data_IF_590781567964
#
_entry.id   IF_590781567964
#
_cell.length_a   1.000
_cell.length_b   1.000
_cell.length_c   1.000
_cell.angle_alpha   90.00
_cell.angle_beta   90.00
_cell.angle_gamma   90.00
#
_symmetry.space_group_name_H-M   'P 1'
#
loop_
_entity.id
_entity.type
_entity.pdbx_description
1 polymer ?
#
# COMPACT_ATOMS: atom_id res chain seq x y z
N UNK A 1 0.52 -38.68 25.42
CA UNK A 1 0.64 -38.46 24.32
C UNK A 1 1.31 -36.52 24.33
N UNK A 2 2.50 -36.77 24.21
CA UNK A 2 3.82 -35.60 24.19
C UNK A 2 2.70 -34.18 23.19
N UNK A 3 2.22 -33.02 23.60
CA UNK A 3 2.40 -32.15 22.77
C UNK A 3 3.05 -31.86 22.01
N UNK A 4 3.14 -31.97 20.70
CA UNK A 4 4.22 -31.26 20.15
C UNK A 4 4.73 -29.70 20.48
N UNK A 5 5.89 -29.64 20.79
CA UNK A 5 6.93 -28.57 21.12
C UNK A 5 6.87 -27.79 19.67
N UNK A 6 6.26 -26.40 20.07
CA UNK A 6 6.35 -25.59 19.26
C UNK A 6 7.57 -25.55 18.16
N UNK A 7 7.78 -25.65 16.88
CA UNK A 7 9.06 -25.36 15.88
C UNK A 7 9.55 -24.19 15.64
N UNK A 8 10.28 -23.89 16.64
CA UNK A 8 11.08 -22.46 16.71
C UNK A 8 11.78 -23.03 15.44
N UNK A 9 11.74 -22.00 14.35
CA UNK A 9 12.38 -21.75 13.31
C UNK A 9 13.63 -20.83 13.57
N UNK A 10 14.75 -21.33 13.20
CA UNK A 10 16.16 -21.12 13.91
C UNK A 10 16.79 -20.06 13.03
N UNK A 11 16.50 -20.53 11.48
CA UNK A 11 17.51 -20.17 10.55
C UNK A 11 16.29 -19.77 9.25
N UNK A 12 15.12 -20.17 9.34
CA UNK A 12 14.51 -19.78 8.43
C UNK A 12 13.59 -19.19 8.71
N UNK A 13 13.19 -18.27 8.16
CA UNK A 13 11.97 -17.20 8.18
C UNK A 13 10.51 -17.11 7.64
N UNK A 14 9.70 -16.73 8.06
CA UNK A 14 8.00 -16.57 7.58
C UNK A 14 8.23 -15.58 6.82
N UNK A 15 6.45 -16.05 5.84
CA UNK A 15 6.32 -15.11 4.95
C UNK A 15 6.18 -13.85 5.54
N UNK A 16 5.87 -12.73 4.88
CA UNK A 16 4.94 -11.37 4.96
C UNK A 16 3.39 -11.92 5.69
N UNK A 17 3.09 -10.96 6.50
CA UNK A 17 1.27 -10.65 6.55
C UNK A 17 0.83 -10.82 5.17
N UNK A 18 -0.39 -11.77 5.12
CA UNK A 18 -0.92 -11.48 3.48
C UNK A 18 -1.85 -10.52 3.58
N UNK A 19 -2.40 -10.24 4.22
CA UNK A 19 -3.70 -9.65 4.74
C UNK A 19 -3.42 -7.79 4.03
N UNK A 20 -2.50 -7.44 4.69
CA UNK A 20 -2.14 -5.75 4.25
C UNK A 20 -1.91 -5.44 2.88
N UNK A 21 -1.28 -6.79 2.40
CA UNK A 21 -0.96 -6.61 0.45
C UNK A 21 -2.61 -6.78 -0.40
N UNK A 22 -3.32 -7.80 0.32
CA UNK A 22 -4.94 -8.55 -0.15
C UNK A 22 -5.91 -7.07 -0.02
N UNK A 23 -5.64 -6.52 1.36
CA UNK A 23 -6.23 -5.30 0.95
C UNK A 23 -6.76 -4.60 0.45
N UNK A 24 -5.18 -3.99 0.35
CA UNK A 24 -4.53 -2.85 -0.62
C UNK A 24 -5.53 -3.30 -2.00
N UNK A 25 -5.65 -4.24 -2.74
CA UNK A 25 -6.70 -5.08 -3.96
C UNK A 25 -7.98 -4.63 -3.14
N UNK A 26 -8.29 -4.95 -2.77
CA UNK A 26 -9.85 -5.24 -2.54
C UNK A 26 -10.62 -3.18 -2.05
N UNK A 27 -9.62 -2.89 -1.53
CA UNK A 27 -9.89 -1.47 -1.61
C UNK A 27 -10.20 -0.44 -2.58
N UNK A 28 -9.15 -0.96 -3.75
CA UNK A 28 -9.51 -0.40 -5.05
C UNK A 28 -10.24 -1.08 -5.63
N UNK A 29 -10.60 -2.32 -5.92
CA UNK A 29 -11.90 -2.76 -6.69
C UNK A 29 -13.17 -2.61 -5.95
N UNK A 30 -13.46 -2.13 -4.51
CA UNK A 30 -14.24 -2.02 -3.63
C UNK A 30 -14.67 -0.17 -3.67
N UNK A 31 -14.04 0.18 -3.66
CA UNK A 31 -13.88 1.64 -3.16
C UNK A 31 -13.55 2.44 -4.48
N UNK A 32 -12.18 2.45 -4.85
CA UNK A 32 -11.57 2.97 -6.00
C UNK A 32 -12.55 3.54 -7.20
N UNK A 33 -12.44 2.53 -7.83
CA UNK A 33 -13.35 2.07 -9.08
C UNK A 33 -14.58 2.73 -9.05
N UNK A 34 -15.68 2.01 -8.14
CA UNK A 34 -16.76 2.21 -8.56
C UNK A 34 -17.11 3.48 -7.96
N UNK A 35 -16.57 4.07 -7.04
CA UNK A 35 -16.58 5.74 -6.52
C UNK A 35 -16.31 6.76 -7.61
N UNK A 36 -14.83 6.49 -8.32
CA UNK A 36 -14.40 7.25 -9.42
C UNK A 36 -15.53 7.47 -10.79
N UNK A 37 -16.36 5.93 -11.13
CA UNK A 37 -17.26 5.56 -11.72
C UNK A 37 -18.22 6.20 -11.69
N UNK A 38 -18.98 6.54 -10.25
CA UNK A 38 -20.13 7.47 -9.68
C UNK A 38 -20.19 8.99 -10.23
N UNK A 39 -18.47 9.27 -9.48
CA UNK A 39 -18.46 10.85 -9.94
C UNK A 39 -17.97 11.39 -10.93
N UNK A 40 -17.71 10.49 -12.16
CA UNK A 40 -17.89 10.57 -13.55
C UNK A 40 -19.06 10.27 -14.01
N UNK A 41 -19.63 9.66 -13.89
CA UNK A 41 -21.24 10.07 -14.46
C UNK A 41 -22.07 11.22 -13.77
N UNK A 42 -21.72 11.56 -12.47
CA UNK A 42 -22.46 12.31 -12.23
C UNK A 42 -22.03 14.18 -12.81
N UNK A 43 -20.36 14.04 -13.29
CA UNK A 43 -20.32 15.19 -14.11
C UNK A 43 -21.09 14.56 -15.46
N UNK A 44 -20.96 13.84 -16.11
CA UNK A 44 -21.64 13.35 -17.28
C UNK A 44 -23.54 13.87 -17.34
N UNK A 45 -24.06 13.67 -16.05
CA UNK A 45 -25.35 13.71 -16.15
C UNK A 45 -25.80 15.17 -15.78
N UNK A 46 -25.18 16.23 -15.98
CA UNK A 46 -25.14 17.43 -15.99
C UNK A 46 -25.60 18.18 -17.43
N UNK A 47 -26.55 18.46 -17.32
CA UNK A 47 -27.20 18.95 -18.67
C UNK A 47 -26.28 19.74 -19.65
N UNK A 48 -25.47 20.71 -19.20
CA UNK A 48 -24.30 21.60 -19.69
C UNK A 48 -22.96 20.91 -18.96
N UNK A 49 -22.77 19.87 -19.75
CA UNK A 49 -21.06 19.61 -19.05
C UNK A 49 -19.93 20.34 -19.20
N UNK A 50 -20.11 21.10 -17.79
CA UNK A 50 -18.87 22.05 -17.87
C UNK A 50 -17.23 21.34 -18.51
N UNK A 51 -17.00 22.21 -19.51
CA UNK A 51 -15.47 21.37 -20.30
C UNK A 51 -14.45 21.42 -19.24
N UNK A 52 -14.41 22.61 -18.15
CA UNK A 52 -13.39 22.85 -17.54
C UNK A 52 -13.03 21.61 -16.10
N UNK A 53 -14.54 21.09 -15.94
CA UNK A 53 -15.04 20.47 -14.88
C UNK A 53 -14.60 19.04 -15.21
N UNK A 54 -14.95 18.37 -16.19
CA UNK A 54 -14.49 17.66 -16.78
C UNK A 54 -12.87 17.26 -17.19
N UNK A 55 -12.49 18.14 -17.42
CA UNK A 55 -10.86 18.02 -17.52
C UNK A 55 -10.22 18.51 -16.55
N UNK A 56 -10.45 18.76 -15.57
CA UNK A 56 -9.80 18.71 -14.47
C UNK A 56 -9.71 17.07 -13.71
N UNK A 57 -11.24 16.83 -13.88
CA UNK A 57 -11.38 15.29 -12.84
C UNK A 57 -10.74 14.01 -14.13
N UNK A 58 -10.65 14.39 -15.46
CA UNK A 58 -9.99 13.32 -16.36
C UNK A 58 -8.45 13.76 -16.01
N UNK A 59 -7.65 14.67 -16.00
CA UNK A 59 -6.21 14.94 -15.13
C UNK A 59 -6.25 14.04 -13.47
N UNK A 60 -7.42 14.31 -12.24
CA UNK A 60 -7.10 13.86 -11.37
C UNK A 60 -7.09 12.11 -11.76
N UNK A 61 -8.00 11.63 -12.64
CA UNK A 61 -8.29 10.12 -12.77
C UNK A 61 -6.70 9.58 -13.54
N UNK A 62 -5.99 10.52 -13.67
CA UNK A 62 -4.76 10.28 -14.55
C UNK A 62 -3.67 10.08 -13.15
N UNK A 63 -3.59 11.02 -12.55
CA UNK A 63 -2.47 11.39 -11.56
C UNK A 63 -3.14 9.57 -10.55
N UNK A 64 -4.09 9.78 -10.13
CA UNK A 64 -4.59 8.80 -9.60
C UNK A 64 -4.51 7.32 -10.50
N UNK A 65 -4.01 6.88 -10.86
CA UNK A 65 -4.12 5.58 -11.78
C UNK A 65 -2.48 6.08 -11.69
N UNK A 66 -1.38 6.52 -11.68
CA UNK A 66 -0.26 6.51 -11.50
C UNK A 66 0.32 5.89 -10.60
N UNK A 67 -0.51 7.15 -9.25
CA UNK A 67 -0.33 6.90 -7.62
C UNK A 67 -0.54 5.18 -7.04
N UNK A 68 -1.75 4.81 -7.70
CA UNK A 68 -2.44 3.70 -7.28
C UNK A 68 -1.53 2.73 -8.23
N UNK A 69 -0.75 2.83 -9.28
CA UNK A 69 0.05 1.78 -9.92
C UNK A 69 1.60 1.40 -8.78
N UNK A 70 1.75 2.48 -8.08
CA UNK A 70 3.09 2.31 -7.39
C UNK A 70 2.45 1.46 -6.00
N UNK A 71 1.23 1.44 -5.91
CA UNK A 71 0.82 0.82 -4.45
C UNK A 71 0.93 -1.20 -5.08
N UNK A 72 0.28 -1.18 -6.52
CA UNK A 72 0.37 -2.71 -6.90
C UNK A 72 1.73 -2.85 -7.05
N UNK A 73 2.66 -1.87 -7.82
CA UNK A 73 4.14 -2.33 -7.33
C UNK A 73 4.79 -3.23 -6.15
N UNK A 74 4.17 -2.85 -5.01
CA UNK A 74 4.64 -3.63 -3.82
C UNK A 74 4.11 -4.87 -4.18
N UNK A 75 3.03 -5.33 -4.40
CA UNK A 75 2.18 -6.36 -4.51
C UNK A 75 3.12 -7.48 -5.86
N UNK A 76 3.50 -6.63 -6.63
CA UNK A 76 4.59 -7.54 -7.98
C UNK A 76 5.73 -8.00 -6.72
N UNK A 77 6.38 -6.79 -5.75
CA UNK A 77 7.35 -7.11 -5.16
C UNK A 77 7.53 -8.49 -4.04
N UNK A 78 5.89 -8.11 -3.70
CA UNK A 78 5.99 -9.67 -2.64
C UNK A 78 5.81 -10.88 -3.20
N UNK A 79 4.94 -10.95 -4.84
CA UNK A 79 4.93 -12.19 -5.36
C UNK A 79 6.57 -12.75 -6.03
N UNK A 80 7.56 -11.75 -6.36
CA UNK A 80 9.20 -11.66 -6.27
C UNK A 80 9.66 -12.36 -5.45
N UNK A 81 9.37 -11.55 -4.57
CA UNK A 81 10.21 -12.73 -3.16
C UNK A 81 9.82 -14.05 -2.51
N UNK A 82 8.59 -14.40 -2.60
CA UNK A 82 7.88 -15.42 -2.61
C UNK A 82 8.42 -16.40 -3.43
N UNK A 83 8.69 -15.65 -4.59
CA UNK A 83 9.21 -16.91 -5.76
C UNK A 83 11.23 -17.21 -5.16
N UNK A 84 11.91 -15.80 -4.86
CA UNK A 84 12.83 -15.99 -4.32
C UNK A 84 13.25 -16.99 -3.25
N UNK A 85 12.19 -16.61 -2.00
CA UNK A 85 12.11 -17.59 -0.98
C UNK A 85 12.69 -18.98 -1.65
N UNK A 86 11.46 -19.50 -2.62
CA UNK A 86 11.24 -20.64 -2.54
C UNK A 86 12.31 -21.20 -3.63
N UNK A 87 12.83 -20.51 -4.01
CA UNK A 87 14.33 -21.08 -4.56
C UNK A 87 15.59 -21.43 -3.56
N UNK A 88 15.76 -20.44 -2.49
CA UNK A 88 16.12 -20.40 -1.33
C UNK A 88 16.04 -21.96 -0.89
N UNK A 89 14.63 -22.49 -0.18
CA UNK A 89 14.27 -23.47 0.47
C UNK A 89 15.23 -25.13 -0.31
N UNK A 90 14.38 -24.44 -1.81
CA UNK A 90 14.94 -25.90 -2.92
C UNK A 90 16.21 -25.99 -2.48
N UNK A 91 17.09 -24.58 -2.80
CA UNK A 91 18.63 -24.77 -2.43
C UNK A 91 19.09 -25.91 -1.05
N UNK A 92 18.11 -25.33 -0.26
CA UNK A 92 18.54 -26.30 0.98
C UNK A 92 18.04 -27.29 1.33
N UNK A 93 16.98 -27.69 0.69
CA UNK A 93 16.39 -29.06 0.59
C UNK A 93 17.58 -30.23 -0.31
N UNK A 94 18.44 -29.39 -1.62
CA UNK A 94 19.16 -30.02 -2.37
C UNK A 94 20.24 -30.16 -1.76
N UNK A 95 20.90 -29.58 -0.60
CA UNK A 95 21.82 -29.34 0.19
C UNK A 95 22.89 -28.48 -1.15
N UNK A 96 22.22 -27.29 -1.77
CA UNK A 96 22.81 -26.53 -2.27
C UNK A 96 23.46 -25.73 -2.10
N UNK A 97 24.72 -24.73 -2.12
CA UNK A 97 24.80 -23.29 -1.79
C UNK A 97 23.68 -22.29 -1.61
N UNK A 98 23.73 -21.90 -0.47
CA UNK A 98 22.60 -20.94 -0.13
C UNK A 98 23.04 -19.68 -0.13
N UNK A 99 24.13 -19.24 0.37
CA UNK A 99 24.66 -18.12 -0.02
C UNK A 99 23.96 -16.85 -1.00
N UNK A 100 24.13 -17.34 -2.51
CA UNK A 100 23.54 -16.63 -3.32
C UNK A 100 21.76 -16.84 -3.42
N UNK A 101 21.20 -17.43 -3.37
CA UNK A 101 19.94 -17.66 -3.24
C UNK A 101 19.67 -16.52 -1.96
N UNK A 102 20.32 -16.70 -0.67
CA UNK A 102 19.94 -15.71 0.32
C UNK A 102 20.13 -14.49 -0.20
N UNK A 103 21.01 -13.95 -0.73
CA UNK A 103 21.34 -12.75 -0.92
C UNK A 103 20.39 -12.05 -1.95
N UNK A 104 19.70 -13.12 -2.79
CA UNK A 104 18.51 -12.28 -3.58
C UNK A 104 17.81 -12.05 -2.70
N UNK A 105 16.97 -12.88 -1.77
CA UNK A 105 15.93 -13.06 -1.12
C UNK A 105 16.21 -11.37 -0.14
N UNK A 106 17.36 -11.06 0.33
CA UNK A 106 17.95 -10.04 0.79
C UNK A 106 17.60 -8.70 0.05
N UNK A 107 18.06 -8.51 -1.18
CA UNK A 107 17.96 -8.08 -2.52
C UNK A 107 16.49 -7.57 -2.38
N UNK A 108 15.36 -8.35 -2.59
CA UNK A 108 14.44 -8.45 -2.94
C UNK A 108 13.43 -7.96 -2.05
N UNK A 109 13.32 -8.04 -0.65
CA UNK A 109 13.18 -7.23 0.57
C UNK A 109 13.28 -6.08 0.80
N UNK A 110 14.72 -5.92 0.42
CA UNK A 110 15.19 -4.69 0.42
C UNK A 110 14.63 -3.63 -0.56
N UNK A 111 14.13 -3.81 -1.15
CA UNK A 111 13.27 -3.63 -2.65
C UNK A 111 11.92 -3.56 -2.61
N UNK A 112 11.13 -4.38 -1.81
CA UNK A 112 10.25 -4.02 -1.23
C UNK A 112 9.89 -3.22 -0.29
N UNK A 113 10.77 -3.21 0.51
CA UNK A 113 11.20 -2.04 1.85
C UNK A 113 10.62 -0.57 1.24
N UNK A 114 12.19 -0.48 0.35
CA UNK A 114 11.67 1.17 -0.73
C UNK A 114 10.72 1.20 -1.53
N UNK A 115 9.83 0.27 -1.92
CA UNK A 115 8.49 0.63 -3.15
C UNK A 115 7.52 0.33 -1.97
N UNK A 116 7.66 -0.04 -0.95
CA UNK A 116 6.52 0.44 -0.17
C UNK A 116 6.22 2.15 0.21
N UNK A 117 7.61 2.35 0.85
CA UNK A 117 8.00 3.66 1.41
C UNK A 117 7.41 4.57 -0.17
N UNK A 118 7.84 4.47 -1.19
CA UNK A 118 7.18 5.08 -2.23
C UNK A 118 6.37 5.15 -2.48
N UNK A 119 5.60 3.72 -2.37
CA UNK A 119 4.11 3.94 -2.21
C UNK A 119 2.92 4.65 -1.45
N UNK A 120 4.10 4.59 -0.12
CA UNK A 120 3.24 5.51 0.94
C UNK A 120 3.11 7.23 0.40
N UNK A 121 4.25 7.58 -0.17
CA UNK A 121 4.20 9.12 -0.72
C UNK A 121 3.36 9.18 -1.91
N UNK A 122 3.57 8.53 -2.61
CA UNK A 122 2.20 8.00 -3.78
C UNK A 122 0.55 8.27 -2.68
N UNK A 123 0.44 7.93 -1.94
CA UNK A 123 -0.87 8.15 -1.31
C UNK A 123 -1.14 9.31 -0.81
N UNK A 124 -0.23 9.65 -0.24
CA UNK A 124 0.23 11.55 0.19
C UNK A 124 -0.67 11.78 -1.02
N UNK A 125 0.13 12.16 -2.25
CA UNK A 125 0.10 12.71 -3.59
C UNK A 125 -1.30 12.96 -4.04
N UNK A 126 -1.99 11.36 -4.46
CA UNK A 126 -3.39 11.56 -4.72
C UNK A 126 -4.39 11.92 -3.69
N UNK A 127 -4.14 11.73 -2.24
CA UNK A 127 -4.87 12.47 -1.41
C UNK A 127 -4.78 13.82 -1.92
N UNK A 128 -3.82 14.26 -1.94
CA UNK A 128 -3.63 15.99 -2.13
C UNK A 128 -4.48 16.18 -3.70
N UNK A 129 -3.99 15.28 -4.54
CA UNK A 129 -4.66 16.03 -5.76
C UNK A 129 -6.03 15.65 -5.95
N UNK A 130 -6.70 14.51 -5.06
CA UNK A 130 -8.61 14.38 -5.29
C UNK A 130 -8.84 15.72 -4.45
N UNK A 131 -8.55 16.05 -3.10
CA UNK A 131 -8.89 17.20 -2.69
C UNK A 131 -8.68 18.85 -3.73
N UNK A 132 -7.50 18.81 -3.96
CA UNK A 132 -7.35 19.88 -4.67
C UNK A 132 -8.27 20.16 -5.96
N UNK A 133 -8.83 18.91 -7.17
CA UNK A 133 -9.45 18.88 -7.86
C UNK A 133 -11.02 19.31 -7.30
N UNK A 134 -11.24 18.44 -6.39
CA UNK A 134 -12.47 18.37 -5.82
C UNK A 134 -12.77 20.22 -5.48
N UNK A 135 -12.06 21.02 -4.88
CA UNK A 135 -12.18 22.49 -4.55
C UNK A 135 -12.25 23.39 -6.02
N UNK A 136 -11.35 22.65 -7.19
CA UNK A 136 -11.30 23.33 -8.27
C UNK A 136 -12.75 23.05 -9.55
N UNK A 137 -12.93 21.88 -9.23
CA UNK A 137 -14.21 21.35 -10.12
C UNK A 137 -15.53 21.86 -8.88
N UNK A 138 -15.47 22.23 -7.86
CA UNK A 138 -16.76 23.22 -7.29
C UNK A 138 -16.52 24.32 -7.61
N UNK A 139 -15.35 24.62 -7.91
CA UNK A 139 -15.22 26.61 -8.10
C UNK A 139 -15.70 26.88 -9.58
N UNK A 140 -15.84 25.66 -10.27
CA UNK A 140 -15.89 25.82 -11.69
C UNK A 140 -17.01 25.73 -12.38
N UNK A 141 -18.05 24.50 -11.42
CA UNK A 141 -19.68 24.52 -11.27
C UNK A 141 -20.13 25.38 -10.34
N UNK A 142 -19.87 26.56 -9.75
CA UNK A 142 -20.94 27.43 -9.26
C UNK A 142 -20.27 29.14 -9.68
N UNK A 143 -19.61 28.76 -10.79
CA UNK A 143 -19.39 30.26 -11.83
C UNK A 143 -20.56 29.75 -13.49
N UNK A 144 -21.11 28.47 -13.06
CA UNK A 144 -22.58 28.29 -13.92
C UNK A 144 -23.69 28.23 -13.32
N UNK A 145 -24.71 28.60 -13.80
CA UNK A 145 -25.91 28.17 -13.44
C UNK A 145 -26.38 26.75 -12.66
N UNK A 146 -25.70 25.78 -12.97
CA UNK A 146 -25.56 24.93 -12.54
C UNK A 146 -24.94 24.15 -11.55
N UNK A 147 -26.08 24.53 -10.51
CA UNK A 147 -25.71 24.69 -9.12
C UNK A 147 -25.58 23.23 -8.57
N UNK A 148 -25.73 21.83 -9.04
CA UNK A 148 -26.25 21.27 -8.21
C UNK A 148 -25.94 19.70 -7.81
N UNK A 149 -25.34 18.89 -8.56
CA UNK A 149 -24.96 17.65 -9.22
C UNK A 149 -23.46 17.17 -8.24
N UNK A 150 -22.59 18.31 -8.59
CA UNK A 150 -21.67 17.59 -7.43
C UNK A 150 -21.18 18.25 -5.95
N UNK A 151 -21.96 18.48 -5.68
CA UNK A 151 -22.15 19.32 -4.49
C UNK A 151 -23.42 18.52 -3.22
N UNK A 152 -24.09 17.71 -4.07
CA UNK A 152 -25.32 16.86 -3.85
C UNK A 152 -24.38 15.81 -2.49
N UNK A 153 -25.47 15.63 -1.47
CA UNK A 153 -24.68 15.13 -0.08
C UNK A 153 -23.87 13.34 -0.40
N UNK A 154 -24.94 12.84 -1.92
CA UNK A 154 -24.01 11.78 -2.23
C UNK A 154 -22.85 11.85 -2.57
N UNK A 155 -22.85 13.00 -3.65
CA UNK A 155 -21.38 12.86 -4.12
C UNK A 155 -20.09 13.26 -3.26
N UNK A 156 -20.52 13.90 -2.03
CA UNK A 156 -19.26 14.41 -1.15
C UNK A 156 -19.25 13.17 -0.43
N UNK A 157 -20.61 12.52 -0.20
CA UNK A 157 -20.13 11.10 0.63
C UNK A 157 -18.94 9.83 -0.32
N UNK A 158 -19.28 10.22 -1.61
CA UNK A 158 -18.50 9.48 -2.40
C UNK A 158 -17.06 9.75 -2.25
N UNK A 159 -16.67 11.09 -2.22
CA UNK A 159 -15.21 11.47 -2.33
C UNK A 159 -14.80 11.31 -0.51
N UNK A 160 -15.53 11.75 0.09
CA UNK A 160 -14.81 10.21 1.83
C UNK A 160 -14.93 9.75 1.61
N UNK A 161 -15.28 8.50 1.17
CA UNK A 161 -15.27 7.13 1.15
C UNK A 161 -13.78 7.01 0.54
N UNK A 162 -13.76 7.59 -0.71
CA UNK A 162 -12.21 7.54 -1.34
C UNK A 162 -11.26 8.00 -0.49
N UNK A 163 -11.14 9.19 -0.27
CA UNK A 163 -10.26 9.91 1.03
C UNK A 163 -9.80 8.98 2.30
N UNK A 164 -10.78 8.26 2.85
CA UNK A 164 -10.45 7.27 3.68
C UNK A 164 -9.53 6.42 3.58
N UNK A 165 -10.76 5.53 2.32
CA UNK A 165 -9.46 4.80 1.85
C UNK A 165 -8.30 4.95 1.09
N UNK A 166 -8.06 5.79 0.73
CA UNK A 166 -6.55 6.50 0.32
C UNK A 166 -5.45 6.27 1.52
N UNK A 167 -6.18 7.10 2.88
CA UNK A 167 -5.50 6.88 4.65
C UNK A 167 -5.22 5.60 4.75
N UNK A 168 -6.52 4.38 4.82
CA UNK A 168 -6.20 3.36 5.24
C UNK A 168 -5.20 2.51 4.22
N UNK A 169 -5.46 2.72 2.72
CA UNK A 169 -4.62 1.86 1.64
C UNK A 169 -2.57 2.36 2.29
N UNK A 170 -2.02 3.91 2.79
CA UNK A 170 -0.80 4.25 3.48
C UNK A 170 -0.59 3.78 4.47
N UNK A 171 -1.42 3.42 5.74
CA UNK A 171 -1.24 2.72 6.57
C UNK A 171 -0.69 0.96 6.45
N UNK A 172 -1.60 0.54 5.37
CA UNK A 172 -1.48 -0.69 4.80
C UNK A 172 -0.01 -1.23 4.21
N UNK A 173 -0.05 0.29 3.30
CA UNK A 173 1.91 0.05 2.72
C UNK A 173 2.81 0.40 3.88
N UNK A 174 2.65 0.81 5.13
CA UNK A 174 3.61 1.24 5.84
C UNK A 174 3.55 -0.27 6.73
N UNK A 175 2.83 -1.01 6.98
CA UNK A 175 2.81 -1.86 7.56
C UNK A 175 3.43 -3.14 6.64
N UNK A 176 3.38 -3.20 4.87
CA UNK A 176 4.45 -3.75 4.06
C UNK A 176 5.62 -3.47 3.96
N UNK A 177 5.93 -1.97 3.89
CA UNK A 177 7.29 -1.64 4.59
C UNK A 177 8.23 -2.26 5.85
N UNK A 178 7.35 -1.82 6.87
CA UNK A 178 7.93 -2.83 7.93
C UNK A 178 8.06 -4.19 8.12
N UNK A 179 7.14 -5.24 7.56
CA UNK A 179 7.31 -6.66 6.78
C UNK A 179 8.80 -6.46 6.13
N UNK A 180 8.55 -6.14 5.14
CA UNK A 180 9.93 -6.43 4.26
C UNK A 180 11.14 -5.72 5.29
N UNK A 181 11.38 -4.61 5.51
CA UNK A 181 12.28 -4.15 6.49
C UNK A 181 12.50 -5.44 7.65
N UNK A 182 12.17 -6.09 8.27
CA UNK A 182 12.62 -6.80 9.14
C UNK A 182 12.97 -8.14 8.11
N UNK A 183 12.23 -8.85 7.02
CA UNK A 183 12.92 -10.23 6.17
C UNK A 183 14.00 -9.51 5.82
N UNK A 184 14.19 -8.11 5.24
CA UNK A 184 15.47 -7.97 4.74
C UNK A 184 16.60 -7.91 6.22
N UNK A 185 16.47 -7.01 7.14
CA UNK A 185 17.17 -7.45 8.11
C UNK A 185 17.49 -8.88 8.53
N UNK A 186 16.29 -9.45 8.43
CA UNK A 186 16.59 -11.12 8.68
C UNK A 186 17.69 -12.14 8.27
N UNK A 187 17.74 -11.68 6.73
CA UNK A 187 18.17 -12.42 5.43
C UNK A 187 19.53 -11.94 5.10
N UNK A 188 20.10 -10.28 5.54
CA UNK A 188 21.14 -9.99 5.64
C UNK A 188 22.40 -10.58 5.56
N UNK A 189 22.73 -11.41 6.74
CA UNK A 189 23.70 -12.36 6.74
C UNK A 189 23.91 -13.53 6.04
N UNK A 190 24.58 -13.48 4.93
CA UNK A 190 24.93 -14.50 4.04
C UNK A 190 25.17 -15.52 4.47
N UNK A 191 25.62 -15.92 5.43
CA UNK A 191 26.59 -16.89 6.46
C UNK A 191 25.01 -17.87 7.91
N UNK A 192 24.25 -16.92 7.63
CA UNK A 192 23.03 -17.24 9.06
C UNK A 192 22.59 -18.96 8.49
N UNK A 193 22.45 -19.01 7.36
CA UNK A 193 22.19 -20.91 7.05
C UNK A 193 23.32 -21.91 6.97
N UNK A 194 24.16 -20.95 7.25
CA UNK A 194 25.45 -22.26 6.87
C UNK A 194 25.63 -22.68 8.53
N UNK A 195 25.63 -21.42 9.10
CA UNK A 195 26.37 -21.29 10.19
C UNK A 195 25.16 -22.22 11.47
N UNK A 196 24.17 -21.90 11.06
CA UNK A 196 22.42 -23.00 11.88
C UNK A 196 21.92 -23.70 10.81
N UNK A 197 22.18 -24.74 9.95
CA UNK A 197 21.36 -25.23 9.14
C UNK A 197 20.25 -25.60 9.71
N UNK A 198 18.66 -25.46 9.08
CA UNK A 198 17.32 -25.96 9.47
C UNK A 198 17.31 -27.44 9.28
N UNK A 199 16.08 -27.94 9.90
CA UNK A 199 16.27 -28.97 9.70
C UNK A 199 14.75 -29.64 8.42
N UNK A 200 14.98 -30.66 7.95
CA UNK A 200 13.95 -30.99 7.28
C UNK A 200 12.77 -30.52 7.30
N UNK A 201 12.17 -30.86 9.09
CA UNK A 201 10.65 -30.43 9.35
C UNK A 201 10.99 -29.29 9.06
N UNK A 202 11.45 -28.25 9.61
CA UNK A 202 11.25 -26.84 9.30
C UNK A 202 11.51 -26.62 7.99
N UNK A 203 12.47 -27.01 7.17
CA UNK A 203 12.06 -26.67 5.37
C UNK A 203 10.98 -26.74 5.16
N UNK A 204 10.42 -28.30 5.29
CA UNK A 204 9.13 -28.46 4.89
C UNK A 204 7.76 -27.50 5.01
N UNK A 205 8.04 -27.03 6.45
CA UNK A 205 6.76 -26.58 7.06
C UNK A 205 6.91 -25.05 6.47
N UNK A 206 8.15 -24.50 6.37
CA UNK A 206 8.28 -23.28 5.80
C UNK A 206 8.08 -23.18 4.30
N UNK A 207 8.65 -24.13 3.31
CA UNK A 207 8.34 -23.99 2.03
C UNK A 207 6.69 -23.76 1.98
N UNK A 208 5.66 -25.14 3.06
CA UNK A 208 3.94 -24.77 2.99
C UNK A 208 3.73 -23.95 2.64
N UNK A 209 4.29 -22.95 4.01
CA UNK A 209 3.75 -21.47 4.36
C UNK A 209 4.45 -20.31 3.28
N UNK A 210 5.38 -20.15 2.52
CA UNK A 210 5.72 -19.54 1.43
C UNK A 210 4.84 -19.54 0.09
N UNK A 211 5.05 -21.48 -0.28
CA UNK A 211 3.69 -21.45 -1.23
C UNK A 211 2.29 -21.17 -0.96
N UNK A 212 1.70 -21.16 -0.06
CA UNK A 212 0.78 -20.54 0.57
C UNK A 212 0.43 -18.76 0.14
N UNK A 213 1.67 -18.64 0.96
CA UNK A 213 1.64 -17.34 0.44
C UNK A 213 1.50 -16.16 -1.07
N UNK A 214 2.38 -17.57 -1.78
CA UNK A 214 2.83 -17.42 -3.47
C UNK A 214 1.64 -17.55 -4.02
N UNK A 215 0.64 -18.31 -3.68
CA UNK A 215 -0.81 -18.83 -4.25
C UNK A 215 -1.78 -17.71 -4.37
N UNK A 216 -1.62 -17.41 -2.94
CA UNK A 216 -2.33 -16.28 -2.58
C UNK A 216 -2.11 -14.90 -3.89
N UNK A 217 -1.08 -14.57 -3.44
CA UNK A 217 -0.61 -13.22 -4.24
C UNK A 217 -0.44 -12.99 -5.67
N UNK A 218 0.06 -14.33 -5.93
CA UNK A 218 0.53 -14.66 -7.83
C UNK A 218 -0.75 -13.94 -8.50
N UNK A 219 -0.43 -12.61 -9.30
CA UNK A 219 -0.81 -12.27 -10.41
C UNK A 219 -2.11 -11.23 -10.14
N UNK A 220 -2.43 -10.80 -8.58
CA UNK A 220 -3.02 -10.17 -8.09
C UNK A 220 -2.73 -8.64 -8.19
N UNK A 221 -1.21 -8.36 -8.23
CA UNK A 221 -0.98 -7.31 -8.81
C UNK A 221 -1.10 -7.35 -10.60
N UNK A 222 -1.60 -8.08 -11.26
CA UNK A 222 -1.53 -7.58 -12.63
C UNK A 222 -2.96 -6.94 -12.84
N UNK A 223 -3.78 -8.10 -12.12
CA UNK A 223 -5.30 -6.84 -11.14
C UNK A 223 -5.31 -5.69 -11.51
N UNK A 224 -4.68 -5.05 -10.18
CA UNK A 224 -4.14 -4.11 -9.91
C UNK A 224 -4.07 -3.38 -11.15
N UNK A 225 -3.25 -3.42 -11.56
CA UNK A 225 -2.63 -2.22 -13.22
C UNK A 225 -3.63 -2.32 -13.68
N UNK A 226 -4.55 -3.38 -14.17
CA UNK A 226 -5.88 -3.52 -15.15
C UNK A 226 -6.52 -2.44 -14.52
N UNK A 227 -6.84 -2.57 -12.88
CA UNK A 227 -7.95 -1.73 -12.38
C UNK A 227 -7.30 -0.71 -12.69
N UNK A 228 -6.31 0.03 -11.88
CA UNK A 228 -5.79 1.11 -11.82
C UNK A 228 -5.52 1.81 -13.52
N UNK A 229 -5.83 1.12 -14.39
CA UNK A 229 -6.02 1.92 -15.68
C UNK A 229 -7.59 1.85 -16.00
N UNK A 230 -8.43 1.23 -15.80
CA UNK A 230 -9.89 1.35 -16.06
C UNK A 230 -10.20 2.65 -14.80
N UNK A 231 -9.74 3.10 -13.95
CA UNK A 231 -9.70 4.19 -13.56
C UNK A 231 -9.11 5.34 -13.52
N UNK A 232 -8.56 5.17 -15.11
CA UNK A 232 -7.99 6.72 -15.60
C UNK A 232 -8.91 6.34 -17.20
N UNK A 233 -9.31 5.14 -17.84
CA UNK A 233 -10.10 5.15 -19.43
C UNK A 233 -11.00 4.20 -18.44
N UNK A 234 -12.15 4.43 -18.32
CA UNK A 234 -13.31 3.51 -17.72
C UNK A 234 -13.81 2.61 -19.55
N UNK A 235 -13.82 1.75 -19.40
CA UNK A 235 -14.15 0.59 -20.41
C UNK A 235 -15.52 0.85 -20.90
N UNK A 236 -15.35 0.87 -22.34
CA UNK A 236 -16.55 2.08 -23.34
C UNK A 236 -17.87 1.16 -22.94
N UNK A 237 -18.58 1.74 -22.68
CA UNK A 237 -20.13 1.50 -22.14
C UNK A 237 -20.73 0.25 -23.23
N UNK A 238 -20.56 -1.23 -23.41
CA UNK A 238 -21.25 -1.79 -24.26
C UNK A 238 -22.57 -1.54 -24.25
N UNK A 239 -23.30 -0.94 -25.28
CA UNK A 239 -24.64 -0.98 -25.09
C UNK A 239 -25.54 -1.84 -25.19
N UNK A 240 -26.80 -1.55 -24.61
CA UNK A 240 -27.32 -2.70 -23.62
C UNK A 240 -28.23 -3.71 -25.13
N UNK A 241 -27.83 -3.60 -26.57
CA UNK A 241 -28.06 -4.45 -27.15
C UNK A 241 -27.10 -5.04 -28.68
N UNK A 242 -26.18 -4.72 -28.02
CA UNK A 242 -24.99 -5.38 -29.08
C UNK A 242 -25.24 -6.89 -28.22
N UNK A 243 -25.33 -7.85 -29.35
CA UNK A 243 -25.28 -9.32 -28.60
C UNK A 243 -24.90 -10.10 -27.76
N UNK A 244 -25.20 -10.84 -27.31
CA UNK A 244 -24.69 -12.23 -26.55
C UNK A 244 -23.20 -12.67 -26.73
N UNK A 245 -22.08 -12.18 -27.34
CA UNK A 245 -20.91 -12.81 -27.79
C UNK A 245 -20.89 -13.50 -26.39
N UNK A 246 -21.40 -14.54 -25.46
CA UNK A 246 -20.64 -15.60 -25.00
C UNK A 246 -20.21 -14.97 -23.96
N UNK A 247 -19.75 -14.22 -23.16
CA UNK A 247 -18.89 -14.34 -22.48
C UNK A 247 -18.76 -15.65 -21.57
N UNK A 248 -18.23 -16.09 -21.90
CA UNK A 248 -17.55 -17.95 -21.26
C UNK A 248 -17.49 -17.48 -19.71
N UNK A 249 -18.21 -18.69 -19.21
CA UNK A 249 -18.38 -18.31 -17.81
C UNK A 249 -16.87 -18.83 -17.33
N UNK A 250 -16.77 -17.13 -16.84
CA UNK A 250 -15.19 -17.52 -16.29
C UNK A 250 -15.37 -17.44 -14.76
N UNK A 251 -14.46 -18.70 -14.68
CA UNK A 251 -14.47 -19.00 -13.22
C UNK A 251 -14.26 -17.95 -12.49
N UNK A 252 -15.01 -18.10 -11.19
CA UNK A 252 -14.90 -16.94 -10.00
C UNK A 252 -13.40 -17.05 -10.33
N UNK A 253 -12.65 -16.04 -10.23
CA UNK A 253 -11.60 -15.90 -9.79
C UNK A 253 -10.80 -16.60 -8.83
N UNK A 254 -9.99 -17.17 -8.49
CA UNK A 254 -9.62 -18.06 -7.45
C UNK A 254 -9.33 -17.46 -6.12
N UNK A 255 -8.76 -16.16 -6.19
CA UNK A 255 -9.29 -14.67 -5.01
C UNK A 255 -10.10 -15.08 -4.47
N UNK A 256 -11.58 -14.49 -5.28
CA UNK A 256 -13.00 -14.75 -4.22
C UNK A 256 -13.09 -15.79 -3.15
N UNK A 257 -12.57 -17.20 -3.68
CA UNK A 257 -13.29 -18.23 -3.17
C UNK A 257 -11.64 -18.58 -2.28
N UNK A 258 -10.74 -17.73 -2.49
CA UNK A 258 -9.67 -17.70 -1.26
C UNK A 258 -10.07 -16.93 0.11
N UNK A 259 -10.49 -15.37 -0.10
CA UNK A 259 -10.85 -14.55 0.46
C UNK A 259 -11.82 -14.88 1.43
N UNK A 260 -12.80 -15.21 0.57
CA UNK A 260 -14.07 -15.98 1.70
C UNK A 260 -13.39 -17.52 2.58
N UNK A 261 -12.73 -17.79 2.27
CA UNK A 261 -12.18 -19.21 2.84
C UNK A 261 -11.20 -19.06 4.08
N UNK A 262 -10.06 -17.28 3.86
CA UNK A 262 -9.53 -17.12 5.26
C UNK A 262 -10.33 -16.35 6.17
N UNK A 263 -11.86 -15.47 5.97
CA UNK A 263 -12.43 -14.98 6.15
C UNK A 263 -13.31 -15.94 7.91
N UNK A 264 -13.02 -17.34 6.90
CA UNK A 264 -13.88 -18.15 7.92
C UNK A 264 -13.02 -19.74 8.92
N UNK A 265 -11.61 -19.48 8.66
CA UNK A 265 -10.59 -20.02 9.45
C UNK A 265 -10.62 -18.80 10.78
N UNK A 266 -10.97 -17.56 10.40
CA UNK A 266 -10.23 -16.52 11.53
C UNK A 266 -11.55 -16.66 12.18
N UNK A 267 -12.68 -16.52 11.89
CA UNK A 267 -13.82 -16.65 12.84
C UNK A 267 -14.04 -18.12 13.67
N UNK A 268 -13.32 -19.13 13.30
CA UNK A 268 -13.45 -20.61 13.74
C UNK A 268 -11.95 -20.05 15.00
N UNK A 269 -10.78 -19.38 14.52
CA UNK A 269 -9.98 -19.17 15.72
C UNK A 269 -10.51 -18.64 16.93
N UNK A 270 -11.00 -17.21 16.70
CA UNK A 270 -11.77 -16.22 17.31
C UNK A 270 -12.73 -16.97 18.28
N UNK A 271 -13.68 -18.17 18.18
CA UNK A 271 -14.39 -18.62 18.84
C UNK A 271 -13.94 -19.90 20.05
N UNK A 272 -12.70 -20.14 19.64
CA UNK A 272 -11.91 -21.09 20.54
C UNK A 272 -11.04 -20.16 22.40
N UNK A 273 -11.21 -18.86 21.87
CA UNK A 273 -10.87 -18.23 23.48
C UNK A 273 -11.50 -17.81 23.91
N UNK A 274 -12.80 -17.82 23.53
CA UNK A 274 -14.22 -17.54 24.84
C UNK A 274 -14.78 -18.44 25.06
N UNK A 275 -14.03 -19.34 25.86
CA UNK A 275 -14.66 -20.66 26.69
C UNK A 275 -13.92 -20.02 28.38
N UNK A 276 -14.99 -19.33 29.56
CA UNK A 276 -14.58 -19.22 30.88
C UNK A 276 -14.81 -20.54 31.40
N UNK A 277 -13.76 -20.85 31.65
CA UNK A 277 -13.83 -22.48 33.01
C UNK A 277 -14.28 -21.66 34.26
N UNK A 278 -15.32 -22.39 34.59
CA UNK A 278 -15.87 -22.13 36.05
C UNK A 278 -14.83 -22.56 36.89
N UNK A 279 -14.78 -22.00 37.77
CA UNK A 279 -14.86 -22.18 39.34
C UNK A 279 -15.22 -20.97 40.35
N UNK A 280 -15.10 -20.56 41.49
CA UNK A 280 -15.31 -19.31 41.56
C UNK A 280 -14.51 -19.08 43.05
N UNK A 281 -13.74 -18.27 42.84
CA UNK A 281 -12.79 -17.66 44.41
C UNK A 281 -13.54 -16.07 44.80
N UNK A 282 -14.09 -16.15 46.09
CA UNK A 282 -14.63 -15.58 47.06
C UNK A 282 -13.77 -14.43 47.67
N UNK A 283 -13.27 -13.14 47.30
CA UNK A 283 -12.84 -11.96 47.85
C UNK A 283 -13.52 -10.84 47.97
N UNK A 284 -13.25 -10.33 48.99
CA UNK A 284 -14.17 -9.53 50.08
C UNK A 284 -13.75 -7.84 49.44
N UNK A 285 -15.06 -7.23 49.12
CA UNK A 285 -14.84 -6.13 48.87
C UNK A 285 -15.03 -5.15 50.18
N UNK A 286 -13.66 -4.02 50.77
CA UNK A 286 -13.92 -3.08 51.49
C UNK A 286 -13.54 -1.65 50.42
N UNK A 287 -14.26 -0.76 50.51
CA UNK A 287 -13.90 0.53 49.79
C UNK A 287 -13.06 1.35 50.84
N UNK A 288 -13.00 1.99 50.61
CA UNK A 288 -13.08 3.62 50.92
C UNK A 288 -13.54 4.91 50.35
N UNK A 289 -14.04 5.88 50.54
CA UNK A 289 -14.14 7.22 50.21
C UNK A 289 -13.10 8.37 50.16
N UNK A 290 -13.48 9.36 49.44
CA UNK A 290 -12.61 10.64 48.93
C UNK A 290 -12.98 11.72 47.95
N UNK A 291 -13.86 12.01 47.92
CA UNK A 291 -14.13 13.96 47.64
C UNK A 291 -13.55 14.61 47.20
N UNK A 292 -13.06 15.20 46.23
CA UNK A 292 -12.93 16.95 46.48
C UNK A 292 -13.39 17.26 44.91
N UNK A 293 -13.42 18.54 45.23
CA UNK A 293 -14.24 19.42 43.89
C UNK A 293 -12.88 20.15 43.43
N UNK A 294 -13.27 21.11 42.15
CA UNK A 294 -13.69 22.47 41.68
C UNK A 294 -12.25 22.87 41.98
N UNK A 295 -11.93 23.76 40.63
CA UNK A 295 -11.50 25.17 40.31
C UNK A 295 -10.48 25.27 38.92
N UNK A 296 -11.85 26.22 38.04
CA UNK A 296 -11.86 26.88 37.16
C UNK A 296 -10.87 27.77 36.89
N UNK A 297 -10.15 28.38 35.94
CA UNK A 297 -9.22 29.65 36.03
C UNK A 297 -9.14 30.04 34.63
N UNK A 298 -9.38 31.09 33.57
CA UNK A 298 -9.35 31.08 32.64
C UNK A 298 -8.31 32.52 33.26
N UNK A 299 -7.06 32.79 31.91
CA UNK A 299 -6.60 34.09 31.65
C UNK A 299 -6.31 34.23 30.27
N UNK A 300 -6.51 35.66 29.41
CA UNK A 300 -6.80 35.63 28.38
C UNK A 300 -4.72 36.64 27.94
N UNK A 301 -4.70 36.92 26.59
CA UNK A 301 -3.52 37.52 26.14
C UNK A 301 -3.04 38.21 26.24
N UNK A 302 -1.48 39.00 26.77
CA UNK A 302 -0.79 40.12 25.64
C UNK A 302 -0.24 40.47 24.70
N UNK A 303 -0.46 41.52 23.77
CA UNK A 303 -0.30 41.77 22.55
C UNK A 303 0.62 42.93 23.80
N UNK A 304 2.31 42.68 22.64
CA UNK A 304 2.96 43.68 22.25
C UNK A 304 3.07 44.46 21.32
N UNK A 305 3.25 45.68 21.33
CA UNK A 305 3.55 46.30 19.40
C UNK A 305 4.96 46.63 19.18
N UNK A 306 5.45 46.71 18.01
CA UNK A 306 6.34 47.44 17.10
C UNK A 306 7.28 47.99 17.72
N UNK A 307 8.70 47.76 17.43
CA UNK A 307 9.66 48.60 16.86
C UNK A 307 10.76 48.67 15.89
N UNK A 308 10.31 49.84 15.25
CA UNK A 308 11.31 49.98 14.11
C UNK A 308 12.43 51.10 14.06
N UNK A 309 13.96 50.42 13.80
CA UNK A 309 14.84 51.86 13.21
C UNK A 309 15.70 50.92 12.42
N UNK A 310 16.14 52.41 11.41
CA UNK A 310 17.20 52.06 10.50
C UNK A 310 18.41 51.65 10.65
N UNK A 311 19.66 51.68 10.21
CA UNK A 311 19.93 51.78 8.50
C UNK A 311 21.69 51.16 8.37
N UNK A 312 21.97 51.05 7.50
CA UNK A 312 23.79 50.58 7.70
C UNK A 312 24.00 50.11 6.32
N UNK A 313 24.67 50.53 5.12
CA UNK A 313 25.00 50.60 3.94
C UNK A 313 26.74 50.35 3.93
N UNK A 314 27.45 49.01 3.39
CA UNK A 314 28.43 48.92 2.78
C UNK A 314 28.51 48.44 1.34
N UNK A 315 29.17 49.10 0.53
CA UNK A 315 29.21 48.21 -0.99
C UNK A 315 30.27 47.22 -1.04
N UNK A 316 30.49 46.79 -1.91
CA UNK A 316 30.85 45.74 -3.08
C UNK A 316 32.92 45.19 -2.69
N UNK A 317 33.52 44.94 -3.60
CA UNK A 317 33.04 43.74 -4.36
C UNK A 317 33.84 42.61 -4.35
N UNK A 318 33.04 41.48 -5.49
CA UNK A 318 33.54 40.63 -6.67
C UNK A 318 33.22 39.33 -6.88
N UNK A 319 32.97 39.87 -8.42
CA UNK A 319 32.32 38.48 -9.54
C UNK A 319 33.90 37.42 -9.89
N UNK A 320 33.37 36.36 -9.44
CA UNK A 320 33.63 34.77 -10.29
C UNK A 320 33.10 33.76 -10.42
N UNK A 321 33.03 33.19 -11.29
CA UNK A 321 31.63 32.04 -11.65
C UNK A 321 31.68 31.35 -11.65
N UNK A 322 30.25 30.88 -10.62
CA UNK A 322 29.67 29.34 -10.33
C UNK A 322 29.65 28.37 -11.44
N UNK A 323 30.53 27.92 -10.81
CA UNK A 323 30.32 26.03 -11.83
C UNK A 323 29.32 25.57 -10.90
N UNK A 324 28.24 25.78 -11.63
CA UNK A 324 26.89 25.33 -10.86
C UNK A 324 27.00 23.66 -11.26
N UNK A 325 26.59 22.47 -9.64
CA UNK A 325 26.25 21.46 -9.57
C UNK A 325 25.92 20.27 -10.60
N UNK A 326 26.23 19.69 -11.26
CA UNK A 326 25.74 18.49 -12.07
C UNK A 326 24.61 18.02 -11.07
N UNK A 327 23.60 17.69 -11.64
CA UNK A 327 22.62 16.75 -11.25
C UNK A 327 22.65 15.77 -10.56
N UNK A 328 22.88 15.11 -9.28
CA UNK A 328 23.09 14.09 -8.94
C UNK A 328 21.91 13.19 -9.32
N UNK A 329 22.45 12.29 -10.57
CA UNK A 329 22.00 11.32 -10.92
C UNK A 329 21.45 10.32 -9.16
N UNK A 330 20.70 10.00 -8.87
CA UNK A 330 20.60 8.91 -7.80
C UNK A 330 21.08 7.77 -8.14
N UNK A 331 21.78 7.33 -6.90
CA UNK A 331 22.96 6.12 -6.86
C UNK A 331 22.28 4.95 -7.41
N UNK A 332 20.84 4.46 -7.66
CA UNK A 332 19.98 3.81 -7.39
C UNK A 332 20.15 3.88 -9.54
N UNK A 333 19.68 4.88 -9.97
CA UNK A 333 20.20 4.86 -11.41
C UNK A 333 21.27 4.38 -11.88
N UNK A 334 22.11 4.30 -11.49
CA UNK A 334 23.56 3.73 -11.56
C UNK A 334 23.65 2.33 -11.54
N UNK A 335 23.17 1.50 -10.95
CA UNK A 335 22.97 0.04 -10.64
C UNK A 335 22.08 -0.37 -12.07
N UNK A 336 20.74 0.22 -12.01
CA UNK A 336 20.26 -0.38 -13.52
C UNK A 336 20.84 -0.20 -14.76
N UNK A 337 21.35 0.75 -14.85
CA UNK A 337 22.13 1.19 -16.16
C UNK A 337 23.90 0.32 -16.41
N UNK A 338 24.05 -0.63 -14.92
CA UNK A 338 25.17 -1.41 -15.52
C UNK A 338 24.40 -3.06 -15.45
N UNK A 339 23.54 -3.44 -15.15
CA UNK A 339 22.57 -3.95 -15.15
C UNK A 339 21.84 -4.31 -16.89
N UNK A 340 21.28 -3.47 -17.75
CA UNK A 340 21.06 -3.21 -19.02
C UNK A 340 22.13 -3.39 -20.08
N UNK A 341 23.42 -3.33 -19.47
CA UNK A 341 24.64 -3.08 -20.25
C UNK A 341 25.41 -4.37 -20.50
N UNK A 342 24.87 -6.18 -19.63
CA UNK A 342 25.80 -7.05 -19.62
C UNK A 342 24.89 -7.73 -20.66
N UNK A 343 23.90 -7.62 -21.24
CA UNK A 343 22.65 -8.55 -21.70
C UNK A 343 22.86 -7.66 -23.52
N UNK A 344 24.23 -7.26 -23.95
CA UNK A 344 24.36 -7.35 -25.40
C UNK A 344 25.74 -7.96 -25.83
N UNK A 345 25.97 -9.68 -25.61
CA UNK A 345 27.02 -9.85 -26.90
C UNK A 345 26.93 -9.73 -28.08
N UNK A 346 27.78 -9.24 -29.15
CA UNK A 346 27.08 -9.29 -30.44
C UNK A 346 27.27 -10.68 -30.93
N UNK A 347 26.68 -11.09 -31.91
CA UNK A 347 26.90 -12.23 -32.88
C UNK A 347 27.69 -11.63 -34.17
N UNK A 348 28.46 -12.97 -34.17
CA UNK A 348 28.88 -13.01 -35.53
C UNK A 348 28.51 -13.08 -36.41
#
# INVERSE_FOLDING_TARGET
MTSPQPLVCTSLHLPPDLQPFLRIYEISTQVFLPNFDRLRLALEATRDINPEAYKIFAETRKVSRQELQKAFKVLQIAEKVAQLYSKLLKAISEKNPTPDPLYDVYIGTYEGMEYSKEAQEAMIVFRGELESSVRRVTAALNTTDSKILLTSTENIKTVSEILSAIDECKILLQQCHDQFAKLSTQTEDKTSIDSNPPSEEETQVILGKWQTYFDNIRGVWIHGFELASAIYVPPPKTSPGASESTISRHEVPLWRTLFQRQDKRDLLRSTNLLRPTTDPITIVFTAPNGSLELQTKAINPVKVTAGKVSSGITACPDATPSNGPASKVPFWRRIFQRMNRNNSSPLC
#
